data_IF_709130699083
#
_entry.id   IF_709130699083
#
_cell.length_a   1.000
_cell.length_b   1.000
_cell.length_c   1.000
_cell.angle_alpha   90.00
_cell.angle_beta   90.00
_cell.angle_gamma   90.00
#
_symmetry.space_group_name_H-M   'P 1'
#
loop_
_entity.id
_entity.type
_entity.pdbx_description
1 polymer ?
#
# COMPACT_ATOMS: atom_id res chain seq x y z
N UNK A 1 -8.39 11.40 -17.48
CA UNK A 1 -8.34 11.85 -15.77
C UNK A 1 -8.92 11.62 -14.75
N UNK A 2 -9.21 10.27 -14.54
CA UNK A 2 -10.02 9.81 -13.46
C UNK A 2 -9.56 8.83 -12.43
N UNK A 3 -8.58 8.57 -12.44
CA UNK A 3 -7.61 7.53 -11.72
C UNK A 3 -7.27 7.87 -10.27
N UNK A 4 -7.03 9.53 -9.95
CA UNK A 4 -6.61 9.75 -8.88
C UNK A 4 -7.64 9.87 -8.01
N UNK A 5 -8.97 9.72 -7.81
CA UNK A 5 -10.19 10.52 -7.07
C UNK A 5 -11.02 8.96 -6.36
N UNK A 6 -10.49 7.52 -7.05
CA UNK A 6 -10.86 6.22 -6.31
C UNK A 6 -9.77 6.04 -5.10
N UNK A 7 -8.38 6.60 -5.41
CA UNK A 7 -7.62 6.43 -4.60
C UNK A 7 -7.54 6.87 -3.34
N UNK A 8 -8.09 8.12 -3.64
CA UNK A 8 -7.95 9.02 -2.76
C UNK A 8 -9.58 8.69 -1.77
N UNK A 9 -10.70 8.29 -2.30
CA UNK A 9 -11.51 7.64 -1.24
C UNK A 9 -11.25 6.24 -0.70
N UNK A 10 -10.68 5.25 -1.98
CA UNK A 10 -10.04 4.11 -0.73
C UNK A 10 -9.03 4.24 0.39
N UNK A 11 -8.16 5.31 0.28
CA UNK A 11 -7.50 6.07 1.45
C UNK A 11 -7.75 6.39 2.79
N UNK A 12 -9.35 6.24 2.98
CA UNK A 12 -10.20 6.92 4.19
C UNK A 12 -10.94 6.00 4.63
N UNK A 13 -10.53 4.57 4.31
CA UNK A 13 -10.83 3.31 4.29
C UNK A 13 -9.99 2.38 5.22
N UNK A 14 -9.77 3.35 6.57
CA UNK A 14 -8.38 2.32 7.47
C UNK A 14 -9.31 1.64 8.56
N UNK A 15 -9.00 0.00 8.96
CA UNK A 15 -9.47 -0.53 10.22
C UNK A 15 -9.03 -0.10 11.27
N UNK A 16 -9.88 -0.08 12.25
CA UNK A 16 -9.69 0.83 13.66
C UNK A 16 -8.22 0.03 14.12
N UNK A 17 -8.11 -1.32 13.68
CA UNK A 17 -7.10 -2.02 14.79
C UNK A 17 -6.22 -2.51 13.45
N UNK A 18 -4.82 -2.19 13.87
CA UNK A 18 -4.00 -3.12 12.82
C UNK A 18 -3.58 -4.01 13.21
N UNK A 19 -3.31 -5.18 12.46
CA UNK A 19 -3.09 -7.09 12.99
C UNK A 19 -2.09 -7.32 12.34
N UNK A 20 -1.06 -8.15 12.85
CA UNK A 20 0.55 -8.29 12.35
C UNK A 20 -0.16 -9.72 10.84
N UNK A 21 0.39 -9.13 10.29
CA UNK A 21 0.11 -10.37 8.47
C UNK A 21 -0.90 -9.66 7.52
N UNK A 22 -1.78 -8.50 8.53
CA UNK A 22 -2.61 -7.43 7.41
C UNK A 22 -2.11 -6.91 6.40
N UNK A 23 -2.86 -7.08 5.45
CA UNK A 23 -2.71 -6.64 4.16
C UNK A 23 -2.31 -5.23 4.27
N UNK A 24 -1.53 -4.52 3.59
CA UNK A 24 -1.42 -3.07 3.66
C UNK A 24 -0.86 -3.01 1.95
N UNK A 25 -0.90 -1.72 1.56
CA UNK A 25 -1.33 -1.30 -0.07
C UNK A 25 -0.90 0.09 -0.44
N UNK A 26 0.30 0.26 -0.51
CA UNK A 26 1.06 2.04 -0.88
C UNK A 26 0.16 2.22 -2.52
N UNK A 27 -0.89 3.34 -1.83
CA UNK A 27 -1.54 4.31 -2.96
C UNK A 27 -0.58 5.34 -3.51
N UNK A 28 0.12 5.20 -5.16
CA UNK A 28 0.79 6.10 -5.60
C UNK A 28 0.12 6.53 -6.43
N UNK A 29 0.27 7.66 -6.99
CA UNK A 29 -0.47 8.69 -8.17
C UNK A 29 -1.44 7.63 -9.25
N UNK A 30 -0.08 6.50 -10.02
CA UNK A 30 -0.49 5.57 -10.75
C UNK A 30 -0.83 4.48 -10.38
N UNK A 31 0.49 4.31 -10.16
CA UNK A 31 0.77 2.69 -9.36
C UNK A 31 0.08 1.94 -7.82
N UNK A 32 0.06 1.16 -7.65
CA UNK A 32 0.14 0.72 -6.31
C UNK A 32 0.57 -0.69 -6.05
N UNK A 33 1.23 -0.78 -4.56
CA UNK A 33 2.18 -1.49 -4.26
C UNK A 33 1.87 -2.41 -3.20
N UNK A 34 1.80 -3.54 -2.71
CA UNK A 34 1.30 -4.43 -1.74
C UNK A 34 2.77 -4.95 -0.91
N UNK A 35 1.85 -4.69 0.61
CA UNK A 35 2.85 -4.45 1.65
C UNK A 35 2.21 -5.66 2.92
N UNK A 36 2.79 -6.42 3.66
CA UNK A 36 2.13 -6.97 4.62
C UNK A 36 2.88 -6.47 6.12
N UNK A 37 1.73 -6.39 7.06
CA UNK A 37 2.72 -5.56 8.49
C UNK A 37 3.25 -7.15 8.76
N UNK A 38 4.44 -6.74 9.64
CA UNK A 38 4.96 -7.79 10.35
C UNK A 38 5.25 -7.25 11.84
N UNK A 39 4.86 -5.74 11.97
CA UNK A 39 5.32 -5.65 13.31
C UNK A 39 4.61 -4.29 14.26
N UNK A 40 4.11 -4.15 14.78
CA UNK A 40 3.04 -3.48 15.58
C UNK A 40 3.84 -2.88 17.09
N UNK A 41 4.15 -1.28 16.57
CA UNK A 41 4.69 -0.84 17.77
C UNK A 41 3.97 0.34 18.47
N UNK A 42 2.58 0.45 18.18
CA UNK A 42 2.12 1.51 18.56
C UNK A 42 0.63 1.09 18.02
N UNK A 43 -0.60 1.53 18.42
CA UNK A 43 -1.88 1.47 17.98
C UNK A 43 -1.68 2.63 16.83
N UNK A 44 -0.86 3.66 16.68
CA UNK A 44 -0.44 4.73 15.43
C UNK A 44 0.55 4.64 14.91
N UNK A 45 1.39 3.55 15.30
CA UNK A 45 2.69 3.09 14.26
C UNK A 45 3.05 1.88 14.34
N UNK A 46 3.25 1.77 13.10
CA UNK A 46 3.22 -0.05 12.37
C UNK A 46 4.57 0.23 11.10
N UNK A 47 4.83 -1.46 11.71
CA UNK A 47 5.96 -1.61 10.26
C UNK A 47 5.61 -2.57 9.31
N UNK A 48 5.67 -1.78 7.91
CA UNK A 48 5.19 -2.97 6.79
C UNK A 48 6.47 -3.32 6.07
N UNK A 49 5.94 -4.33 5.35
CA UNK A 49 7.23 -4.91 4.64
C UNK A 49 7.13 -4.97 3.40
N UNK A 50 7.77 -4.74 2.61
CA UNK A 50 7.13 -5.09 0.91
C UNK A 50 7.09 -6.71 0.58
N UNK A 51 6.14 -6.97 0.22
CA UNK A 51 5.66 -7.87 -0.60
C UNK A 51 6.21 -8.48 -1.86
N UNK A 52 6.90 -9.40 -2.20
CA UNK A 52 7.62 -9.26 -3.77
C UNK A 52 6.08 -9.89 -4.45
N UNK A 53 5.79 -8.69 -4.99
CA UNK A 53 4.48 -9.09 -6.20
C UNK A 53 5.33 -9.41 -7.41
N UNK A 54 4.71 -10.34 -8.36
CA UNK A 54 5.28 -11.60 -9.34
C UNK A 54 3.40 -11.18 -10.27
N UNK A 55 4.01 -10.47 -11.12
CA UNK A 55 3.00 -10.78 -12.53
C UNK A 55 2.74 -12.36 -12.96
N UNK A 56 1.73 -12.60 -12.90
CA UNK A 56 1.84 -13.84 -13.54
C UNK A 56 0.74 -14.24 -14.86
N UNK A 57 -0.29 -13.01 -15.22
CA UNK A 57 -1.16 -13.22 -16.39
C UNK A 57 -0.09 -12.62 -17.32
N UNK A 58 -0.24 -13.31 -18.47
CA UNK A 58 0.15 -13.11 -19.74
C UNK A 58 -0.37 -11.99 -20.56
N UNK A 59 -1.32 -11.30 -20.38
CA UNK A 59 -2.14 -10.51 -21.14
C UNK A 59 -1.00 -8.84 -21.38
N UNK A 60 -0.16 -8.77 -21.51
CA UNK A 60 1.01 -7.91 -22.23
C UNK A 60 0.48 -6.81 -21.50
N UNK A 61 0.62 -5.55 -21.93
CA UNK A 61 0.54 -4.05 -21.63
C UNK A 61 -1.33 -4.09 -21.62
N UNK A 62 -2.02 -4.73 -20.65
CA UNK A 62 -3.52 -4.27 -20.28
C UNK A 62 -3.42 -3.83 -18.61
N UNK A 63 -4.48 -3.50 -18.84
CA UNK A 63 -4.78 -2.62 -17.00
C UNK A 63 -5.32 -4.12 -16.16
N UNK A 64 -5.84 -5.36 -17.06
CA UNK A 64 -6.24 -6.33 -16.38
C UNK A 64 -5.19 -7.44 -15.99
N UNK A 65 -4.44 -7.30 -14.74
CA UNK A 65 -3.07 -7.66 -14.28
C UNK A 65 -3.40 -8.52 -13.39
N UNK A 66 -2.95 -10.02 -13.81
CA UNK A 66 -2.89 -10.81 -11.59
C UNK A 66 -1.51 -10.49 -11.25
N UNK A 67 -1.37 -10.42 -10.38
CA UNK A 67 -0.41 -10.69 -9.22
C UNK A 67 -0.53 -11.79 -8.59
N UNK A 68 0.90 -12.56 -7.87
CA UNK A 68 0.58 -13.62 -6.85
C UNK A 68 2.08 -12.46 -5.94
N UNK A 69 1.25 -12.28 -5.13
CA UNK A 69 2.15 -11.78 -3.47
C UNK A 69 2.80 -12.91 -3.00
N UNK A 70 4.04 -12.57 -2.77
CA UNK A 70 4.48 -13.26 -1.72
C UNK A 70 5.47 -12.03 -0.71
N UNK A 71 5.82 -13.02 0.58
CA UNK A 71 6.29 -12.61 1.43
C UNK A 71 7.99 -12.22 1.10
N UNK A 72 8.35 -11.38 1.27
CA UNK A 72 10.03 -11.19 0.78
C UNK A 72 10.56 -10.49 2.71
N UNK A 73 11.51 -11.72 2.87
CA UNK A 73 11.90 -11.44 4.20
C UNK A 73 13.13 -10.59 4.12
N UNK A 74 13.54 -9.98 2.78
CA UNK A 74 14.82 -8.59 2.29
C UNK A 74 13.80 -7.68 1.58
N UNK A 75 12.53 -7.92 1.94
CA UNK A 75 11.37 -7.21 0.86
C UNK A 75 12.14 -5.02 2.43
N UNK A 76 12.01 -4.29 1.40
CA UNK A 76 12.31 -2.92 1.96
C UNK A 76 11.07 -3.05 3.14
N UNK A 77 11.30 -2.56 4.58
CA UNK A 77 10.77 -2.31 5.27
C UNK A 77 10.72 -0.12 5.79
N UNK A 78 8.93 -0.31 5.69
CA UNK A 78 8.53 0.96 5.80
C UNK A 78 7.80 1.48 7.62
N UNK A 79 8.00 2.70 8.37
CA UNK A 79 7.45 2.59 9.60
C UNK A 79 6.16 3.77 8.90
N UNK A 80 5.13 3.43 9.21
CA UNK A 80 3.61 4.05 8.83
C UNK A 80 3.33 4.67 10.78
N UNK A 81 3.30 6.02 10.39
CA UNK A 81 2.46 6.49 11.65
C UNK A 81 1.22 7.02 11.23
N UNK A 82 -0.15 6.34 11.81
CA UNK A 82 -1.63 7.10 11.96
C UNK A 82 -1.49 8.94 12.13
N UNK A 83 -1.73 9.43 11.26
CA UNK A 83 -1.85 11.13 11.59
C UNK A 83 -3.63 11.53 12.21
N UNK A 84 -3.88 12.50 12.54
CA UNK A 84 -5.19 13.02 13.43
C UNK A 84 -5.72 13.05 12.51
N UNK A 85 -5.49 12.80 11.25
CA UNK A 85 -6.83 12.90 9.99
C UNK A 85 -7.18 11.44 9.58
N UNK A 86 -6.74 10.56 10.35
CA UNK A 86 -7.40 9.09 9.86
C UNK A 86 -6.22 8.45 9.18
N UNK A 87 -5.56 8.76 8.44
CA UNK A 87 -4.46 8.57 7.56
C UNK A 87 -2.97 7.76 7.88
N UNK A 88 -2.97 7.08 6.99
CA UNK A 88 -1.80 6.42 7.47
C UNK A 88 -0.54 6.61 6.89
N UNK A 89 0.48 7.54 7.30
CA UNK A 89 1.67 7.70 6.40
C UNK A 89 2.78 7.49 6.91
N UNK A 90 4.04 7.38 5.94
CA UNK A 90 5.13 6.97 6.65
C UNK A 90 5.85 8.04 6.76
N UNK A 91 6.46 7.71 8.03
CA UNK A 91 7.76 8.11 9.31
C UNK A 91 8.79 9.37 7.99
N UNK A 92 8.49 10.59 8.54
CA UNK A 92 9.50 11.35 8.35
C UNK A 92 9.09 11.95 6.82
N UNK A 93 8.11 11.51 6.28
CA UNK A 93 7.45 12.11 4.73
C UNK A 93 6.21 13.18 5.23
N UNK A 94 6.45 14.43 4.40
CA UNK A 94 5.05 15.25 5.02
C UNK A 94 3.80 15.44 4.46
N UNK A 95 3.14 15.54 5.30
CA UNK A 95 1.95 15.49 4.84
C UNK A 95 0.98 16.00 3.61
N UNK A 96 1.83 16.17 2.75
CA UNK A 96 1.39 16.87 1.24
C UNK A 96 1.85 16.00 0.60
N UNK A 97 2.32 14.71 0.54
CA UNK A 97 2.97 13.61 -0.10
C UNK A 97 1.45 12.81 -0.81
N UNK A 98 1.64 13.14 -2.27
CA UNK A 98 0.78 12.17 -2.47
C UNK A 98 0.70 10.44 -2.21
N UNK A 99 1.28 10.44 -2.13
CA UNK A 99 1.70 8.60 -1.10
C UNK A 99 0.57 8.56 -0.06
N UNK A 100 -0.84 7.68 -0.21
CA UNK A 100 -1.67 6.82 0.42
C UNK A 100 -1.29 5.55 0.76
N UNK A 101 -1.67 5.06 2.13
CA UNK A 101 -1.00 3.82 3.06
C UNK A 101 -2.49 3.50 3.20
N UNK A 102 -3.09 1.82 2.70
CA UNK A 102 -4.75 2.03 2.79
C UNK A 102 -4.26 -0.09 3.86
N UNK A 103 -4.67 -0.06 4.87
CA UNK A 103 -4.76 -1.19 5.64
C UNK A 103 -5.84 -1.54 5.03
N UNK A 104 -5.16 -3.59 5.38
CA UNK A 104 -6.52 -4.37 5.20
C UNK A 104 -6.76 -4.80 3.36
N UNK A 105 -5.87 -3.98 2.68
CA UNK A 105 -6.10 -4.38 1.48
C UNK A 105 -4.91 -4.75 0.54
N UNK A 106 -4.27 -5.79 0.37
CA UNK A 106 -3.22 -6.13 -0.56
C UNK A 106 -3.42 -5.71 -2.38
N UNK A 107 -2.92 -4.99 -2.81
CA UNK A 107 -2.93 -4.62 -4.35
C UNK A 107 -1.69 -4.06 -4.94
N UNK A 108 -1.77 -4.77 -6.36
CA UNK A 108 -0.34 -4.90 -6.95
C UNK A 108 -1.00 -3.73 -7.85
N UNK A 109 -0.56 -2.81 -8.44
CA UNK A 109 -1.10 -2.10 -9.70
C UNK A 109 0.09 -1.37 -10.69
N UNK A 110 0.57 -1.62 -11.95
CA UNK A 110 1.31 -1.11 -12.62
C UNK A 110 0.94 -0.66 -13.58
N UNK A 111 0.93 1.37 -14.11
CA UNK A 111 0.11 1.72 -14.76
C UNK A 111 1.18 1.63 -16.16
N UNK A 112 1.19 1.30 -17.48
CA UNK A 112 1.86 1.12 -18.61
C UNK A 112 1.83 2.23 -19.22
N UNK A 113 0.90 3.34 -18.74
CA UNK A 113 0.73 5.10 -19.48
C UNK A 113 1.94 5.70 -19.19
N UNK A 114 2.64 5.79 -19.79
CA UNK A 114 3.72 6.98 -20.29
C UNK A 114 3.61 8.20 -21.03
#
# INVERSE_FOLDING_TARGET
MIGSLVNNIMSEVTPDVPEIGMGVTRLCWSDRNAFTVIDILSSSEIRVQRDRAKRVDNNGMSDCQTWEFQRDPDGSIYHLTLRKNGRWKQKGVRSKSSDGWLLGTRQEHFDFSF
#
